data_IF_574024627729
#
_entry.id   IF_574024627729
#
_cell.length_a   1.000
_cell.length_b   1.000
_cell.length_c   1.000
_cell.angle_alpha   90.00
_cell.angle_beta   90.00
_cell.angle_gamma   90.00
#
_symmetry.space_group_name_H-M   'P 1'
#
loop_
_entity.id
_entity.type
_entity.pdbx_description
1 polymer ?
#
# COMPACT_ATOMS: atom_id res chain seq x y z
N UNK A 1 18.14 -8.65 3.19
CA UNK A 1 16.52 -10.01 2.20
C UNK A 1 16.49 -11.39 3.56
N UNK A 2 15.34 -11.57 3.31
CA UNK A 2 15.07 -12.57 4.00
C UNK A 2 14.98 -13.82 3.60
N UNK A 3 15.46 -15.06 4.01
CA UNK A 3 14.63 -16.26 3.24
C UNK A 3 14.75 -17.34 4.20
N UNK A 4 14.11 -18.21 4.39
CA UNK A 4 14.00 -19.56 5.60
C UNK A 4 12.65 -19.78 5.73
N UNK A 5 12.48 -20.59 7.05
CA UNK A 5 11.20 -21.32 7.24
C UNK A 5 10.86 -21.04 8.88
N UNK A 6 9.33 -20.73 8.99
CA UNK A 6 9.59 -20.28 10.40
C UNK A 6 8.77 -19.11 10.70
N UNK A 7 8.03 -18.59 11.81
CA UNK A 7 7.14 -17.52 12.07
C UNK A 7 7.99 -16.13 11.75
N UNK A 8 8.24 -15.73 10.98
CA UNK A 8 8.59 -14.32 10.59
C UNK A 8 7.83 -13.12 10.77
N UNK A 9 8.26 -11.98 11.60
CA UNK A 9 8.23 -10.50 11.75
C UNK A 9 9.43 -9.95 11.40
N UNK A 10 8.69 -8.87 10.38
CA UNK A 10 9.50 -7.69 10.13
C UNK A 10 9.00 -6.43 10.48
N UNK A 11 9.86 -5.60 11.33
CA UNK A 11 9.65 -4.48 11.87
C UNK A 11 10.40 -3.07 11.49
N UNK A 12 10.34 -1.97 10.63
CA UNK A 12 10.92 -1.25 10.71
C UNK A 12 10.12 0.02 10.97
N UNK A 13 11.10 0.51 12.29
CA UNK A 13 10.64 2.27 12.51
C UNK A 13 11.26 3.27 12.19
N UNK A 14 11.21 4.24 11.64
CA UNK A 14 12.07 5.23 11.41
C UNK A 14 11.77 6.17 11.83
N UNK A 15 12.33 7.22 13.02
CA UNK A 15 11.52 8.03 13.72
C UNK A 15 12.72 9.48 13.63
N UNK A 16 11.88 10.22 13.40
CA UNK A 16 12.33 12.10 13.19
C UNK A 16 13.57 12.25 11.95
N UNK A 17 13.60 10.85 11.10
CA UNK A 17 14.52 11.14 9.76
C UNK A 17 14.79 11.89 8.48
N UNK A 18 15.44 12.63 8.71
CA UNK A 18 16.00 14.10 7.24
C UNK A 18 17.12 13.01 6.18
N UNK A 19 16.76 13.04 5.02
CA UNK A 19 16.99 12.54 3.99
C UNK A 19 17.14 10.89 3.63
N UNK A 20 16.15 10.51 4.03
CA UNK A 20 15.93 8.73 3.81
C UNK A 20 15.69 8.54 2.45
N UNK A 21 16.69 7.99 2.09
CA UNK A 21 16.71 7.58 0.46
C UNK A 21 15.56 6.57 -0.48
N UNK A 22 16.09 5.53 0.83
CA UNK A 22 15.16 4.20 0.18
C UNK A 22 15.46 2.96 1.61
N UNK A 23 14.03 2.75 1.97
CA UNK A 23 13.88 1.61 2.39
C UNK A 23 13.32 0.36 1.83
N UNK A 24 13.88 -0.69 1.79
CA UNK A 24 13.68 -2.25 0.73
C UNK A 24 13.71 -3.32 1.75
N UNK A 25 12.74 -3.64 1.84
CA UNK A 25 12.07 -5.22 2.30
C UNK A 25 11.81 -6.00 1.33
N UNK A 26 12.65 -7.47 0.99
CA UNK A 26 12.43 -8.55 0.22
C UNK A 26 13.01 -9.62 1.07
N UNK A 27 11.29 -10.15 0.81
CA UNK A 27 11.07 -11.55 1.52
C UNK A 27 10.97 -12.50 0.25
N UNK A 28 12.49 -13.32 -0.03
CA UNK A 28 12.30 -14.52 -0.74
C UNK A 28 12.27 -16.07 -0.28
N UNK A 29 11.17 -16.69 -0.93
CA UNK A 29 11.01 -18.31 -0.39
C UNK A 29 10.57 -18.71 0.96
N UNK A 30 9.70 -17.54 1.67
CA UNK A 30 9.67 -17.89 3.36
C UNK A 30 8.50 -18.26 3.31
N UNK A 31 8.41 -19.39 4.10
CA UNK A 31 7.19 -19.54 4.77
C UNK A 31 6.74 -19.54 6.06
N UNK A 32 5.79 -18.92 6.43
CA UNK A 32 4.83 -18.37 7.67
C UNK A 32 5.42 -17.03 8.07
N UNK A 33 5.55 -15.97 6.98
CA UNK A 33 5.95 -14.58 7.20
C UNK A 33 4.69 -14.07 7.55
N UNK A 34 4.70 -14.38 9.05
CA UNK A 34 3.24 -13.55 9.72
C UNK A 34 2.87 -11.86 9.23
N UNK A 35 3.88 -10.99 9.43
CA UNK A 35 3.84 -10.08 9.18
C UNK A 35 5.02 -9.19 8.56
N UNK A 36 4.94 -7.99 7.50
CA UNK A 36 5.88 -6.91 7.42
C UNK A 36 5.39 -5.67 7.49
N UNK A 37 6.01 -5.01 9.08
CA UNK A 37 5.65 -3.28 8.90
C UNK A 37 6.56 -2.52 8.60
N UNK A 38 5.93 -1.03 8.31
CA UNK A 38 7.11 -0.31 8.22
C UNK A 38 5.87 0.73 8.56
N UNK A 39 7.05 1.37 10.04
CA UNK A 39 6.70 2.71 10.69
C UNK A 39 7.66 3.83 10.23
N UNK A 40 6.96 5.00 9.41
CA UNK A 40 7.86 6.34 9.28
C UNK A 40 7.40 7.18 10.30
N UNK A 41 7.68 8.02 10.97
CA UNK A 41 7.24 9.21 12.01
C UNK A 41 7.89 10.47 11.53
N UNK A 42 7.37 11.34 11.60
CA UNK A 42 8.36 12.48 10.97
C UNK A 42 9.53 12.39 10.44
N UNK A 43 9.21 12.14 9.08
CA UNK A 43 10.21 11.90 8.31
C UNK A 43 10.45 13.44 7.43
N UNK A 44 11.34 13.78 6.67
CA UNK A 44 11.69 14.76 5.26
C UNK A 44 12.56 14.04 4.54
N UNK A 45 11.93 13.68 3.48
CA UNK A 45 12.99 13.66 2.26
C UNK A 45 12.67 12.05 2.21
N UNK A 46 11.70 11.33 1.78
CA UNK A 46 11.45 9.70 1.91
C UNK A 46 11.26 9.48 0.38
N UNK A 47 12.67 9.41 -0.33
CA UNK A 47 12.37 9.33 -1.69
C UNK A 47 11.57 7.81 -2.22
N UNK A 48 12.11 6.26 -1.59
CA UNK A 48 11.35 5.34 -1.68
C UNK A 48 10.82 4.16 -0.58
N UNK A 49 9.97 3.64 -0.73
CA UNK A 49 9.71 2.59 0.10
C UNK A 49 9.15 1.19 -0.84
N UNK A 50 10.04 -0.19 -1.13
CA UNK A 50 9.79 -0.73 -1.62
C UNK A 50 9.46 -2.21 -0.90
N UNK A 51 8.32 -2.99 -0.88
CA UNK A 51 8.41 -4.50 -0.08
C UNK A 51 8.30 -5.35 -1.35
N UNK A 52 8.92 -6.23 -1.28
CA UNK A 52 8.50 -7.33 -2.23
C UNK A 52 8.73 -8.67 -1.68
N UNK A 53 7.68 -9.31 -1.81
CA UNK A 53 7.26 -10.78 -1.44
C UNK A 53 7.27 -11.33 -2.66
N UNK A 54 7.97 -12.52 -2.70
CA UNK A 54 8.57 -13.66 -3.77
C UNK A 54 8.30 -15.22 -3.23
N UNK A 55 7.24 -15.78 -3.69
CA UNK A 55 7.46 -17.24 -3.25
C UNK A 55 6.91 -17.22 -1.88
N UNK A 56 5.65 -17.00 -1.17
CA UNK A 56 5.46 -16.43 0.31
C UNK A 56 4.75 -17.42 0.44
N UNK A 57 4.43 -18.16 1.38
CA UNK A 57 3.60 -19.07 2.05
C UNK A 57 2.69 -18.53 3.56
N UNK A 58 1.92 -18.09 3.54
CA UNK A 58 1.59 -17.84 5.22
C UNK A 58 1.54 -16.04 5.50
N UNK A 59 1.60 -15.38 4.14
CA UNK A 59 1.80 -13.97 4.26
C UNK A 59 0.13 -13.23 5.39
N UNK A 60 0.24 -12.99 6.57
CA UNK A 60 -0.84 -12.48 7.26
C UNK A 60 -1.03 -11.39 6.98
N UNK A 61 0.04 -9.94 7.42
CA UNK A 61 0.02 -8.60 7.30
C UNK A 61 1.02 -7.77 6.67
N UNK A 62 0.61 -7.01 5.19
CA UNK A 62 1.98 -5.75 5.42
C UNK A 62 1.24 -4.75 5.54
N UNK A 63 1.87 -4.28 6.20
CA UNK A 63 1.23 -2.62 6.77
C UNK A 63 2.67 -1.67 6.70
N UNK A 64 1.82 -0.67 5.73
CA UNK A 64 3.08 0.26 5.81
C UNK A 64 2.19 2.22 6.16
N UNK A 65 2.93 2.12 7.49
CA UNK A 65 2.33 3.82 7.89
C UNK A 65 3.12 4.46 8.00
N UNK A 66 2.77 5.86 7.17
CA UNK A 66 3.57 7.19 7.16
C UNK A 66 2.40 8.54 7.95
N UNK A 67 3.42 8.88 9.27
CA UNK A 67 2.62 9.77 10.09
C UNK A 67 3.66 11.26 9.74
N UNK A 68 3.31 12.01 9.48
CA UNK A 68 3.75 13.72 9.49
C UNK A 68 4.88 13.71 8.63
N UNK A 69 5.04 13.07 7.02
CA UNK A 69 5.85 13.42 6.42
C UNK A 69 6.34 13.99 5.37
N UNK A 70 6.90 14.82 5.11
CA UNK A 70 7.20 15.86 3.98
C UNK A 70 8.15 15.24 3.06
N UNK A 71 7.64 15.46 2.09
CA UNK A 71 8.02 14.70 0.31
C UNK A 71 8.36 12.78 0.60
N UNK A 72 7.26 12.26 0.02
CA UNK A 72 7.34 10.69 -0.02
C UNK A 72 7.23 10.86 -1.56
N UNK A 73 8.06 10.29 -2.27
CA UNK A 73 8.18 10.31 -3.85
C UNK A 73 7.48 8.76 -3.99
N UNK A 74 8.04 7.44 -3.30
CA UNK A 74 7.26 6.32 -4.37
C UNK A 74 6.79 5.04 -2.73
N UNK A 75 5.86 5.06 -2.89
CA UNK A 75 5.40 3.50 -1.98
C UNK A 75 5.19 2.39 -2.96
N UNK A 76 6.03 1.56 -2.85
CA UNK A 76 5.97 0.14 -3.78
C UNK A 76 5.57 -0.98 -3.29
N UNK A 77 4.19 -1.95 -3.20
CA UNK A 77 4.40 -2.98 -2.68
C UNK A 77 4.31 -4.18 -4.05
N UNK A 78 4.87 -5.22 -3.74
CA UNK A 78 5.10 -6.23 -4.93
C UNK A 78 4.76 -7.25 -4.08
N UNK A 79 3.73 -8.40 -4.35
CA UNK A 79 3.75 -9.15 -4.45
C UNK A 79 3.05 -11.10 -5.22
N UNK A 80 4.02 -11.51 -5.60
CA UNK A 80 4.15 -12.31 -6.59
C UNK A 80 4.67 -13.90 -5.85
N UNK A 81 3.43 -14.69 -6.34
CA UNK A 81 3.25 -15.94 -6.20
C UNK A 81 3.24 -16.08 -4.50
N UNK A 82 2.20 -15.54 -3.66
CA UNK A 82 2.52 -15.52 -2.52
C UNK A 82 0.77 -16.40 -1.89
N UNK A 83 0.55 -17.14 -1.34
CA UNK A 83 -0.39 -17.84 -0.66
C UNK A 83 -0.86 -17.41 0.99
N UNK A 84 -1.96 -17.10 0.97
CA UNK A 84 -2.93 -16.75 2.66
C UNK A 84 -2.12 -15.50 2.59
N UNK A 85 -2.42 -14.18 1.88
CA UNK A 85 -1.86 -13.03 2.08
C UNK A 85 -3.32 -12.46 2.77
N UNK A 86 -3.04 -12.28 3.91
CA UNK A 86 -4.54 -11.66 4.28
C UNK A 86 -5.12 -10.54 4.49
N UNK A 87 -4.07 -9.86 4.40
CA UNK A 87 -4.23 -8.17 4.44
C UNK A 87 -3.18 -7.24 4.14
N UNK A 88 -3.10 -6.49 2.87
CA UNK A 88 -2.36 -5.22 2.58
C UNK A 88 -3.10 -4.22 3.05
N UNK A 89 -1.90 -3.20 4.27
CA UNK A 89 -2.94 -1.72 4.36
C UNK A 89 -1.72 -0.71 4.30
N UNK A 90 -2.34 0.36 3.33
CA UNK A 90 -1.06 1.54 3.25
C UNK A 90 -2.12 2.79 4.46
N UNK A 91 -1.32 3.29 4.66
CA UNK A 91 -1.93 4.47 6.26
C UNK A 91 -1.04 5.38 5.50
N UNK A 92 -1.66 6.70 5.00
CA UNK A 92 -0.48 7.86 5.45
C UNK A 92 -1.65 8.86 5.83
N UNK A 93 -0.99 9.53 6.83
CA UNK A 93 -1.56 10.82 7.85
C UNK A 93 -0.30 12.12 8.17
N UNK A 94 -1.04 13.02 7.62
CA UNK A 94 -0.42 14.55 7.20
C UNK A 94 0.97 14.46 6.36
N UNK A 95 0.68 14.28 5.59
CA UNK A 95 1.88 13.90 4.58
C UNK A 95 1.55 15.20 3.24
N UNK A 96 2.40 15.53 2.87
CA UNK A 96 3.08 16.44 1.66
C UNK A 96 4.03 16.05 1.10
N UNK A 97 3.83 16.26 -0.08
CA UNK A 97 4.30 15.66 -1.75
C UNK A 97 4.44 14.10 -1.69
N UNK A 98 3.56 13.33 -2.05
CA UNK A 98 2.98 11.73 -1.74
C UNK A 98 3.09 11.89 -3.43
N UNK A 99 3.68 11.45 -3.85
CA UNK A 99 3.96 11.24 -5.36
C UNK A 99 3.38 10.12 -5.90
N UNK A 100 3.13 8.88 -5.55
CA UNK A 100 3.21 8.06 -6.00
C UNK A 100 3.01 6.67 -4.65
N UNK A 101 1.52 5.78 -5.18
CA UNK A 101 1.73 4.51 -4.49
C UNK A 101 1.17 3.41 -5.45
N UNK A 102 2.10 2.43 -5.46
CA UNK A 102 1.81 1.16 -6.67
C UNK A 102 1.94 -0.24 -5.48
N UNK A 103 0.87 -0.66 -5.80
CA UNK A 103 0.27 -2.14 -5.41
C UNK A 103 0.21 -3.14 -6.44
N UNK A 104 1.22 -3.83 -6.42
CA UNK A 104 0.96 -5.02 -7.03
C UNK A 104 0.87 -6.46 -6.47
N UNK A 105 -0.31 -7.11 -6.98
CA UNK A 105 -0.50 -8.70 -6.53
C UNK A 105 -0.19 -9.36 -7.94
N UNK A 106 0.33 -10.70 -7.66
CA UNK A 106 0.66 -11.22 -8.84
C UNK A 106 0.29 -12.96 -8.69
N UNK A 107 -0.88 -13.70 -8.92
CA UNK A 107 -0.64 -15.19 -8.35
C UNK A 107 -0.56 -15.20 -7.25
N UNK A 108 -1.95 -14.74 -6.77
CA UNK A 108 -1.66 -14.25 -5.08
C UNK A 108 -3.27 -14.77 -4.71
N UNK A 109 -2.58 -16.26 -3.61
CA UNK A 109 -4.53 -17.22 -3.07
C UNK A 109 -4.90 -16.46 -1.83
N UNK A 110 -5.94 -16.05 -1.48
CA UNK A 110 -6.36 -15.94 -0.04
C UNK A 110 -6.27 -14.49 0.01
N UNK A 111 -5.90 -13.60 -0.70
CA UNK A 111 -5.67 -12.46 -0.35
C UNK A 111 -7.16 -11.57 -0.07
N UNK A 112 -7.30 -11.41 1.32
CA UNK A 112 -8.35 -10.97 2.13
C UNK A 112 -9.13 -9.34 1.68
N UNK A 113 -7.69 -8.63 1.86
CA UNK A 113 -8.31 -7.29 1.68
C UNK A 113 -7.18 -6.22 1.78
N UNK A 114 -7.69 -5.15 0.20
CA UNK A 114 -6.32 -4.13 0.09
C UNK A 114 -7.24 -2.45 1.04
N UNK A 115 -6.47 -1.90 1.97
CA UNK A 115 -6.90 -1.13 2.18
C UNK A 115 -5.87 0.25 2.15
N UNK A 116 -6.22 1.15 1.38
CA UNK A 116 -5.33 2.44 1.65
C UNK A 116 -6.29 3.55 2.34
N UNK A 117 -5.15 4.69 2.79
CA UNK A 117 -5.99 5.62 3.60
C UNK A 117 -5.22 6.46 3.59
N UNK A 118 -5.82 7.82 3.28
CA UNK A 118 -4.90 8.85 3.01
C UNK A 118 -5.76 9.75 4.01
N UNK A 119 -5.15 10.61 5.00
CA UNK A 119 -5.87 11.58 5.64
C UNK A 119 -5.19 12.87 5.55
N UNK A 120 -5.53 13.96 5.49
CA UNK A 120 -4.33 15.40 5.02
C UNK A 120 -3.19 15.15 4.49
N UNK A 121 -3.51 14.84 3.24
CA UNK A 121 -2.30 14.57 2.35
C UNK A 121 -2.96 15.60 1.17
N UNK A 122 -1.45 16.36 0.88
CA UNK A 122 -1.25 17.25 -0.02
C UNK A 122 -0.25 16.72 -1.11
N UNK A 123 -0.69 17.08 -2.83
CA UNK A 123 0.13 16.66 -3.88
C UNK A 123 0.17 14.83 -3.64
N UNK A 124 -1.13 14.73 -3.31
CA UNK A 124 -1.31 12.58 -3.56
C UNK A 124 -1.23 12.78 -5.47
N UNK A 125 0.01 12.38 -6.09
CA UNK A 125 -0.15 12.48 -7.71
C UNK A 125 -1.17 10.99 -8.13
N UNK A 126 -0.17 9.88 -8.22
CA UNK A 126 -0.87 8.64 -8.10
C UNK A 126 -1.42 7.27 -7.54
N UNK A 127 -1.95 6.80 -7.23
CA UNK A 127 -2.42 5.51 -6.64
C UNK A 127 -2.95 4.35 -7.67
N UNK A 128 -1.99 3.55 -7.77
CA UNK A 128 -2.52 2.22 -9.20
C UNK A 128 -2.29 0.89 -7.85
N UNK A 129 -3.37 0.13 -8.27
CA UNK A 129 -3.41 -1.11 -7.72
C UNK A 129 -3.41 -2.46 -8.73
N UNK A 130 -2.98 -3.02 -9.01
CA UNK A 130 -2.89 -4.03 -10.01
C UNK A 130 -3.15 -5.33 -9.28
N UNK A 131 -4.03 -6.21 -9.50
CA UNK A 131 -3.97 -7.53 -9.38
C UNK A 131 -4.42 -8.74 -10.31
N UNK A 132 -3.55 -9.41 -10.60
CA UNK A 132 -3.45 -10.24 -11.76
C UNK A 132 -3.36 -11.99 -11.04
N UNK A 133 -4.39 -12.42 -11.62
CA UNK A 133 -4.78 -14.15 -10.99
C UNK A 133 -4.81 -13.86 -9.77
N UNK A 134 -5.79 -13.12 -9.28
CA UNK A 134 -5.61 -13.30 -7.73
C UNK A 134 -7.53 -13.97 -7.10
N UNK A 135 -6.90 -15.31 -6.61
CA UNK A 135 -7.98 -15.83 -5.89
C UNK A 135 -8.47 -15.29 -4.57
N UNK A 136 -9.62 -15.44 -3.99
CA UNK A 136 -10.00 -14.77 -2.78
C UNK A 136 -10.25 -12.96 -2.11
N UNK A 137 -9.71 -12.23 -3.25
CA UNK A 137 -9.96 -11.12 -3.51
C UNK A 137 -11.01 -10.48 -2.60
N UNK A 138 -11.10 -10.08 -1.01
CA UNK A 138 -12.78 -10.31 -0.54
C UNK A 138 -12.92 -8.49 -1.12
N UNK A 139 -12.14 -7.53 -0.47
CA UNK A 139 -12.51 -6.25 -0.09
C UNK A 139 -11.22 -5.28 -1.00
N UNK A 140 -11.43 -4.30 -1.78
CA UNK A 140 -10.39 -3.23 -1.99
C UNK A 140 -11.50 -2.06 -1.46
N UNK A 141 -10.50 -1.44 -0.41
CA UNK A 141 -10.95 0.03 0.30
C UNK A 141 -10.30 0.99 -0.22
N UNK A 142 -10.39 2.28 -0.13
CA UNK A 142 -9.86 3.24 -0.82
C UNK A 142 -10.09 4.85 0.01
N UNK A 143 -10.01 5.12 0.99
CA UNK A 143 -10.50 5.80 1.82
C UNK A 143 -9.38 7.36 1.66
N UNK A 144 -9.87 8.29 1.16
CA UNK A 144 -9.23 9.71 0.76
C UNK A 144 -10.50 10.93 1.86
N UNK A 145 -9.46 11.32 2.89
CA UNK A 145 -10.07 13.06 3.44
C UNK A 145 -8.91 13.81 3.50
N UNK A 146 -9.87 15.20 3.09
CA UNK A 146 -8.93 16.24 2.93
C UNK A 146 -7.32 16.02 2.11
N UNK A 147 -7.86 15.55 0.87
CA UNK A 147 -6.72 15.01 -0.01
C UNK A 147 -6.68 16.08 -1.21
N UNK A 148 -5.09 16.80 -1.49
CA UNK A 148 -5.43 17.64 -2.16
C UNK A 148 -4.71 17.46 -3.46
N UNK A 149 -4.47 17.62 -4.69
CA UNK A 149 -3.85 17.47 -5.60
C UNK A 149 -4.06 15.93 -6.57
N UNK A 150 -5.52 15.29 -5.43
CA UNK A 150 -5.13 13.91 -6.58
C UNK A 150 -5.20 13.82 -7.97
N UNK A 151 -4.55 13.23 -8.66
CA UNK A 151 -4.17 13.26 -10.15
C UNK A 151 -5.14 11.51 -10.45
N UNK A 152 -4.99 11.08 -10.08
CA UNK A 152 -4.84 9.86 -10.80
C UNK A 152 -5.05 8.76 -9.66
N UNK A 153 -6.16 7.86 -9.74
CA UNK A 153 -6.66 6.62 -9.19
C UNK A 153 -6.69 5.06 -10.16
N UNK A 154 -5.89 4.40 -10.06
CA UNK A 154 -6.10 3.65 -11.36
C UNK A 154 -6.26 1.95 -10.59
N UNK A 155 -7.23 1.00 -10.84
CA UNK A 155 -7.66 -0.15 -10.12
C UNK A 155 -7.71 -1.24 -11.09
N UNK A 156 -6.45 -2.10 -11.84
CA UNK A 156 -6.25 -2.90 -12.70
C UNK A 156 -6.95 -4.30 -12.22
N UNK A 157 -7.81 -5.52 -12.10
CA UNK A 157 -8.12 -6.67 -12.05
C UNK A 157 -8.20 -7.38 -13.06
N UNK A 158 -7.47 -8.18 -13.37
CA UNK A 158 -7.12 -9.57 -14.59
C UNK A 158 -7.35 -11.15 -13.60
N UNK A 159 -8.18 -11.73 -14.02
CA UNK A 159 -8.83 -13.14 -13.46
C UNK A 159 -8.46 -12.97 -11.91
N UNK A 160 -9.34 -12.43 -11.37
CA UNK A 160 -9.66 -12.10 -10.25
C UNK A 160 -11.06 -12.80 -9.61
N UNK A 161 -10.77 -13.75 -8.92
CA UNK A 161 -11.99 -14.47 -7.83
C UNK A 161 -12.22 -14.20 -6.50
N UNK A 162 -13.76 -14.14 -5.90
CA UNK A 162 -13.98 -13.65 -4.96
C UNK A 162 -14.06 -12.01 -4.17
N UNK A 163 -14.16 -11.17 -5.32
CA UNK A 163 -14.36 -9.55 -5.19
C UNK A 163 -15.53 -9.44 -5.25
N UNK A 164 -16.22 -9.30 -3.53
CA UNK A 164 -17.27 -9.11 -3.54
C UNK A 164 -17.37 -7.57 -3.26
N UNK A 165 -16.39 -6.50 -2.97
CA UNK A 165 -16.83 -5.42 -2.89
C UNK A 165 -15.58 -4.22 -3.21
N UNK A 166 -15.61 -3.20 -3.18
CA UNK A 166 -14.51 -2.02 -3.73
C UNK A 166 -15.41 -0.95 -3.32
N UNK A 167 -14.85 -0.11 -2.58
CA UNK A 167 -15.20 0.81 -1.61
C UNK A 167 -14.41 2.26 -1.71
N UNK A 168 -14.68 3.36 -2.71
CA UNK A 168 -14.48 4.55 -2.43
C UNK A 168 -14.81 5.63 -1.96
N UNK A 169 -14.34 6.19 -0.70
CA UNK A 169 -14.82 7.04 -0.01
C UNK A 169 -13.45 8.22 -0.29
N UNK A 170 -14.34 9.62 -1.06
CA UNK A 170 -13.31 10.51 -0.69
C UNK A 170 -14.72 12.05 -0.33
N UNK A 171 -14.38 12.56 0.49
CA UNK A 171 -15.06 13.60 0.65
C UNK A 171 -14.80 14.85 0.22
N UNK A 172 -13.45 15.32 -0.61
CA UNK A 172 -13.19 16.09 -1.42
C UNK A 172 -11.76 16.13 -1.93
N UNK A 173 -11.84 15.77 -3.13
CA UNK A 173 -10.74 16.14 -4.08
C UNK A 173 -10.71 17.33 -4.86
N UNK A 174 -9.64 18.51 -4.85
CA UNK A 174 -9.84 19.79 -5.43
C UNK A 174 -8.90 18.84 -6.69
N UNK A 175 -9.45 18.61 -8.15
CA UNK A 175 -8.08 17.95 -8.81
C UNK A 175 -8.21 19.26 -10.17
N UNK A 176 -7.34 19.69 -10.42
CA UNK A 176 -6.23 20.70 -11.14
C UNK A 176 -7.81 21.38 -12.34
N UNK A 177 -9.13 20.46 -13.04
CA UNK A 177 -9.65 20.61 -13.42
C UNK A 177 -11.29 20.66 -13.00
N UNK A 178 -11.63 20.62 -11.58
CA UNK A 178 -13.25 21.54 -10.97
C UNK A 178 -13.16 20.10 -9.46
N UNK A 179 -14.44 20.14 -9.16
CA UNK A 179 -14.57 19.67 -7.58
C UNK A 179 -15.53 18.46 -8.20
N UNK A 180 -14.98 17.18 -7.61
CA UNK A 180 -15.56 15.87 -7.94
C UNK A 180 -16.13 15.65 -6.38
N UNK A 181 -17.20 15.63 -5.85
CA UNK A 181 -17.54 14.90 -4.78
C UNK A 181 -18.09 13.63 -5.14
N UNK A 182 -17.57 12.39 -5.44
CA UNK A 182 -17.69 11.29 -5.35
C UNK A 182 -18.08 10.53 -3.90
N UNK A 183 -19.26 10.65 -3.92
CA UNK A 183 -19.42 10.15 -2.88
C UNK A 183 -20.36 8.48 -3.63
N UNK A 184 -20.25 7.25 -2.19
CA UNK A 184 -19.61 6.20 -2.68
C UNK A 184 -21.41 5.62 -3.48
N UNK A 185 -20.72 4.24 -3.66
CA UNK A 185 -21.30 2.94 -4.30
C UNK A 185 -20.62 1.87 -3.76
#
# INVERSE_FOLDING_TARGET
MLNGTGLVKVIIVCLNVTGLVKVIIVCMNVTGLVKVIIVCLNVTGLVKVIIVCLNVTGLVKVIFVCLNVAGLVKVIIVCLNVTGLVKVIIVCLNVTGLVMVIIVCMNVTGLVKVIIVCLNVTGLVKVIIVCMNVTGLVKVIFVCLNVTGLVKVMIVCLNVTGLVKVIFVSECYRSLKGYYCMSAW
#
